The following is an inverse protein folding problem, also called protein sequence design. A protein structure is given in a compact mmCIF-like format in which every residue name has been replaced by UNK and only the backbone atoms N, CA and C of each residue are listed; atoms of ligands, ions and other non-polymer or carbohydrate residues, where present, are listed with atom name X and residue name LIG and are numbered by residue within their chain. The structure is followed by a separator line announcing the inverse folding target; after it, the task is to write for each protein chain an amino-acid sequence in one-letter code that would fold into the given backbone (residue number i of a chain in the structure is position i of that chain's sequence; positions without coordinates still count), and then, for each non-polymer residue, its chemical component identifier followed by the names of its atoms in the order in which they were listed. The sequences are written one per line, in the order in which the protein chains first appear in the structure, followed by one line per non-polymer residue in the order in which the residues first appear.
data_IF_688854542862
#
_entry.id   IF_688854542862
#
_cell.length_a   1.000
_cell.length_b   1.000
_cell.length_c   1.000
_cell.angle_alpha   90.00
_cell.angle_beta   90.00
_cell.angle_gamma   90.00
#
_symmetry.space_group_name_H-M   'P 1'
#
loop_
_entity.id
_entity.type
_entity.pdbx_description
1 polymer ?
#
# COMPACT_ATOMS: atom_id res chain seq x y z
N UNK A 1 13.87 6.40 -16.10
CA UNK A 1 14.02 5.66 -14.96
C UNK A 1 15.51 5.19 -14.31
N UNK A 2 16.09 5.43 -13.00
CA UNK A 2 17.58 5.28 -12.77
C UNK A 2 17.52 3.80 -12.62
N UNK A 3 18.84 3.52 -12.24
CA UNK A 3 19.14 2.17 -12.17
C UNK A 3 18.76 1.12 -11.34
N UNK A 4 18.17 1.84 -10.26
CA UNK A 4 17.62 0.75 -9.15
C UNK A 4 16.32 0.40 -9.79
N UNK A 5 15.51 1.41 -10.52
CA UNK A 5 14.34 1.00 -10.95
C UNK A 5 14.62 0.23 -12.30
N UNK A 6 15.34 0.22 -13.15
CA UNK A 6 15.57 -0.96 -14.04
C UNK A 6 15.68 -2.01 -13.85
N UNK A 7 16.66 -2.23 -12.24
CA UNK A 7 17.36 -3.47 -11.83
C UNK A 7 15.89 -3.99 -11.51
N UNK A 8 15.12 -3.58 -10.33
CA UNK A 8 14.07 -4.01 -9.44
C UNK A 8 13.23 -4.74 -10.36
N UNK A 9 12.36 -3.58 -11.13
CA UNK A 9 11.80 -4.35 -12.55
C UNK A 9 11.80 -4.99 -13.41
N UNK A 10 13.29 -5.11 -13.97
CA UNK A 10 13.87 -6.10 -14.77
C UNK A 10 13.46 -7.39 -14.06
N UNK A 11 13.89 -7.85 -12.75
CA UNK A 11 14.35 -8.51 -12.35
C UNK A 11 12.97 -9.33 -12.01
N UNK A 12 12.39 -8.54 -11.08
CA UNK A 12 10.58 -9.07 -11.14
C UNK A 12 9.67 -9.74 -12.38
N UNK A 13 10.08 -9.18 -13.26
CA UNK A 13 9.73 -9.33 -14.84
C UNK A 13 8.42 -8.11 -14.93
N UNK A 14 8.51 -7.27 -14.08
CA UNK A 14 7.45 -6.25 -14.87
C UNK A 14 7.61 -5.23 -15.87
N UNK A 15 8.91 -5.08 -16.35
CA UNK A 15 8.98 -4.54 -17.38
C UNK A 15 8.87 -5.27 -18.80
N UNK A 16 8.46 -6.15 -18.36
CA UNK A 16 8.16 -7.23 -19.59
C UNK A 16 6.97 -7.44 -19.70
N UNK A 17 5.73 -7.34 -18.78
CA UNK A 17 4.83 -7.17 -18.48
C UNK A 17 4.38 -6.05 -18.93
N UNK A 18 4.70 -4.95 -18.60
CA UNK A 18 4.45 -3.55 -19.03
C UNK A 18 4.36 -3.13 -20.47
N UNK A 19 5.63 -3.80 -21.00
CA UNK A 19 5.70 -3.58 -22.87
C UNK A 19 4.37 -4.49 -23.27
N UNK A 20 4.05 -5.79 -22.77
CA UNK A 20 3.45 -6.28 -23.05
C UNK A 20 1.81 -6.08 -22.98
N UNK A 21 1.69 -4.89 -22.11
CA UNK A 21 0.28 -5.01 -21.20
C UNK A 21 -0.62 -3.80 -22.89
N UNK A 22 -1.69 -4.19 -23.36
CA UNK A 22 -2.60 -3.23 -23.63
C UNK A 22 -3.78 -2.75 -22.88
N UNK A 23 -3.37 -2.60 -21.13
CA UNK A 23 -4.53 -1.71 -20.76
C UNK A 23 -3.40 -0.15 -20.82
N UNK A 24 -4.63 0.70 -20.91
CA UNK A 24 -4.45 2.30 -20.47
C UNK A 24 -4.25 2.71 -18.69
N UNK A 25 -3.91 3.69 -18.46
CA UNK A 25 -4.03 4.22 -16.89
C UNK A 25 -6.00 4.31 -16.91
N UNK A 26 -6.41 4.85 -17.86
CA UNK A 26 -8.04 4.89 -17.33
C UNK A 26 -8.38 3.61 -17.62
N UNK A 27 -8.06 2.89 -17.98
CA UNK A 27 -9.08 0.94 -18.38
C UNK A 27 -8.09 0.75 -16.60
N UNK A 28 -7.01 0.99 -16.25
CA UNK A 28 -7.27 0.17 -15.26
C UNK A 28 -7.40 1.33 -13.60
N UNK A 29 -7.66 2.02 -14.29
CA UNK A 29 -8.44 3.45 -12.95
C UNK A 29 -9.69 2.79 -12.72
N UNK A 30 -10.76 2.49 -13.80
CA UNK A 30 -12.15 2.38 -14.09
C UNK A 30 -12.54 1.03 -13.77
N UNK A 31 -11.38 -0.11 -14.06
CA UNK A 31 -11.32 -1.69 -13.45
C UNK A 31 -11.30 -1.36 -12.04
N UNK A 32 -9.80 -0.99 -11.30
CA UNK A 32 -10.25 -0.59 -10.00
C UNK A 32 -11.52 -0.32 -8.97
N UNK A 33 -11.94 0.90 -9.41
CA UNK A 33 -12.88 1.74 -9.01
C UNK A 33 -14.25 1.01 -9.58
N UNK A 34 -14.48 -0.37 -10.68
CA UNK A 34 -15.30 -1.11 -10.26
C UNK A 34 -15.26 -2.22 -9.27
N UNK A 35 -14.53 -2.81 -9.08
CA UNK A 35 -13.53 -3.49 -8.12
C UNK A 35 -14.35 -2.89 -6.68
N UNK A 36 -13.67 -1.83 -6.72
CA UNK A 36 -13.84 -1.07 -4.88
C UNK A 36 -15.51 -0.84 -4.23
N UNK A 37 -15.87 -1.08 -5.96
CA UNK A 37 -17.44 -0.47 -5.14
C UNK A 37 -18.43 -1.27 -4.71
N UNK A 38 -17.47 -2.28 -4.85
CA UNK A 38 -18.48 -3.64 -4.21
C UNK A 38 -17.88 -3.96 -3.20
N UNK A 39 -16.91 -3.25 -2.52
CA UNK A 39 -16.78 -3.82 -1.05
C UNK A 39 -16.60 -2.51 -0.31
N UNK A 40 -16.39 -1.14 -0.61
CA UNK A 40 -16.81 -0.02 0.36
C UNK A 40 -17.25 1.08 -0.58
N UNK A 41 -18.12 1.67 0.21
CA UNK A 41 -18.46 3.27 -0.22
C UNK A 41 -18.01 4.23 -0.35
N UNK A 42 -18.17 5.18 -1.52
CA UNK A 42 -17.38 5.98 -2.02
C UNK A 42 -16.99 7.18 -0.64
N UNK A 43 -16.01 7.40 -0.44
CA UNK A 43 -15.78 8.27 0.72
C UNK A 43 -15.40 7.86 2.01
N UNK A 44 -15.67 6.65 1.99
CA UNK A 44 -15.46 6.07 3.71
C UNK A 44 -13.82 5.52 3.50
N UNK A 45 -13.60 5.22 3.47
CA UNK A 45 -12.24 4.45 3.47
C UNK A 45 -10.64 4.77 2.75
N UNK A 46 -9.95 5.32 4.15
CA UNK A 46 -8.91 6.23 3.80
C UNK A 46 -8.11 5.86 3.04
N UNK A 47 -6.81 5.83 2.51
CA UNK A 47 -5.86 5.10 1.54
C UNK A 47 -4.96 4.40 2.27
N UNK A 48 -4.70 3.26 2.43
CA UNK A 48 -4.21 2.35 3.24
C UNK A 48 -3.07 2.10 2.89
N UNK A 49 -1.65 1.69 3.70
CA UNK A 49 -0.53 0.94 2.74
C UNK A 49 0.97 1.38 3.85
N UNK A 50 2.06 1.57 2.90
CA UNK A 50 3.29 1.67 3.51
C UNK A 50 3.79 3.06 3.11
N UNK A 51 3.85 4.34 3.80
CA UNK A 51 4.69 5.13 2.95
C UNK A 51 3.65 5.72 2.18
N UNK A 52 2.27 5.43 2.13
CA UNK A 52 1.14 5.28 1.38
C UNK A 52 0.69 6.94 0.91
N UNK A 53 1.48 8.28 1.26
CA UNK A 53 1.41 9.40 0.93
C UNK A 53 2.18 9.49 -0.52
N UNK A 54 2.99 8.96 -0.66
CA UNK A 54 4.13 8.74 -2.24
C UNK A 54 2.99 8.16 -3.15
N UNK A 55 1.95 7.38 -2.85
CA UNK A 55 1.59 6.34 -3.90
C UNK A 55 -0.02 7.81 -4.15
N UNK A 56 -0.32 8.07 -3.16
CA UNK A 56 -2.10 9.04 -3.26
C UNK A 56 -1.11 10.23 -4.25
N UNK A 57 0.21 10.60 -4.07
CA UNK A 57 0.72 11.74 -4.77
C UNK A 57 0.60 11.38 -6.46
N UNK A 58 0.52 10.13 -6.96
CA UNK A 58 0.73 9.21 -8.09
C UNK A 58 -0.79 9.35 -8.44
N UNK A 59 -1.40 8.94 -7.71
CA UNK A 59 -3.41 9.03 -7.87
C UNK A 59 -3.46 10.24 -8.04
N UNK A 60 -3.72 10.94 -7.23
CA UNK A 60 -4.21 12.77 -7.47
C UNK A 60 -3.69 13.18 -8.89
N UNK A 61 -2.73 12.86 -9.05
CA UNK A 61 -2.25 13.63 -10.78
C UNK A 61 -2.52 12.22 -11.88
N UNK A 62 -2.89 11.19 -11.92
CA UNK A 62 -2.84 9.96 -12.65
C UNK A 62 -4.22 9.20 -12.90
N UNK A 63 -4.89 9.52 -11.66
CA UNK A 63 -6.00 8.31 -11.51
C UNK A 63 -6.83 9.19 -10.91
N UNK A 64 -7.23 10.16 -10.56
CA UNK A 64 -8.00 11.43 -10.09
C UNK A 64 -9.36 10.29 -9.79
N UNK A 65 -9.98 10.19 -10.23
CA UNK A 65 -11.17 9.40 -10.24
C UNK A 65 -11.31 8.58 -9.36
N UNK A 66 -10.16 7.72 -8.80
CA UNK A 66 -9.56 6.66 -7.85
C UNK A 66 -9.37 7.48 -6.64
N UNK A 67 -8.43 8.02 -6.78
CA UNK A 67 -8.56 9.25 -5.53
C UNK A 67 -9.25 9.88 -4.78
N UNK A 68 -10.12 10.70 -5.18
CA UNK A 68 -11.44 11.22 -5.38
C UNK A 68 -12.53 10.36 -4.84
N UNK A 69 -12.48 8.98 -4.64
CA UNK A 69 -13.46 7.65 -4.25
C UNK A 69 -12.70 7.57 -3.24
N UNK A 70 -11.58 7.49 -2.32
CA UNK A 70 -11.35 7.37 -1.41
C UNK A 70 -11.15 8.29 -0.30
N UNK A 71 -11.21 8.47 0.97
CA UNK A 71 -11.25 9.70 2.03
C UNK A 71 -10.14 10.17 1.93
N UNK A 72 -10.09 11.67 2.63
CA UNK A 72 -8.95 12.53 2.60
C UNK A 72 -8.10 11.77 3.55
N UNK A 73 -8.73 11.45 4.10
CA UNK A 73 -7.25 10.65 5.38
C UNK A 73 -6.16 9.18 4.68
N UNK A 74 -5.00 9.59 5.14
CA UNK A 74 -4.24 8.09 4.96
C UNK A 74 -3.97 7.21 6.55
N UNK A 75 -4.00 5.74 6.37
CA UNK A 75 -3.42 5.19 7.14
C UNK A 75 -2.34 4.71 6.95
N UNK A 76 -1.08 5.14 7.16
CA UNK A 76 0.22 4.78 6.87
C UNK A 76 0.67 3.86 7.98
N UNK A 77 0.88 2.88 7.58
CA UNK A 77 2.01 1.55 8.44
C UNK A 77 3.64 1.97 8.95
N UNK A 78 3.76 2.68 8.14
CA UNK A 78 5.08 3.36 8.35
C UNK A 78 5.48 4.46 9.38
N UNK A 79 3.97 5.12 9.34
CA UNK A 79 3.90 6.10 10.53
C UNK A 79 4.09 5.24 11.90
N UNK A 80 3.41 3.67 12.10
CA UNK A 80 3.06 3.25 13.05
C UNK A 80 4.94 2.50 13.63
N UNK A 81 5.55 1.81 12.33
CA UNK A 81 6.22 1.94 12.23
C UNK A 81 7.73 2.84 12.67
N UNK A 82 7.83 3.86 12.67
CA UNK A 82 8.27 4.72 13.16
C UNK A 82 8.41 4.95 14.69
N UNK A 83 6.88 4.69 15.01
CA UNK A 83 6.58 5.09 16.54
C UNK A 83 7.02 4.00 17.12
N UNK A 84 6.75 2.60 16.77
CA UNK A 84 6.81 1.51 17.07
C UNK A 84 8.82 1.54 17.60
N UNK A 85 9.47 2.12 16.73
CA UNK A 85 11.61 2.36 17.05
C UNK A 85 11.26 2.91 17.99
N UNK A 86 10.87 4.17 18.14
CA UNK A 86 10.92 5.08 19.13
C UNK A 86 10.39 5.13 20.64
N UNK A 87 9.33 4.26 20.44
CA UNK A 87 8.80 4.16 21.89
C UNK A 87 8.60 2.63 22.64
N UNK A 88 8.83 1.59 21.37
CA UNK A 88 9.47 0.81 22.00
C UNK A 88 10.19 -0.36 21.05
N UNK A 89 11.71 0.13 20.95
CA UNK A 89 13.15 -0.62 20.98
C UNK A 89 13.28 -2.02 21.15
N UNK A 90 13.03 -2.29 19.98
CA UNK A 90 13.32 -3.99 19.49
C UNK A 90 11.91 -4.44 19.20
N UNK A 91 10.33 -3.82 19.35
CA UNK A 91 9.74 -4.59 18.56
C UNK A 91 9.73 -4.56 17.63
N UNK A 92 10.04 -3.62 16.31
CA UNK A 92 10.31 -3.44 15.13
C UNK A 92 10.67 -4.61 14.59
N UNK A 93 12.24 -5.31 15.15
CA UNK A 93 13.09 -6.56 15.04
C UNK A 93 12.19 -7.83 14.65
N UNK A 94 10.88 -8.12 15.44
CA UNK A 94 10.57 -8.77 15.19
C UNK A 94 9.90 -9.36 14.16
N UNK A 95 9.44 -7.98 13.32
CA UNK A 95 8.93 -8.37 11.60
C UNK A 95 9.62 -8.02 10.79
N UNK A 96 10.05 -8.94 9.82
CA UNK A 96 10.25 -8.94 8.86
C UNK A 96 9.72 -9.39 6.96
N UNK A 97 10.19 -8.27 6.60
CA UNK A 97 9.85 -7.91 5.13
C UNK A 97 10.25 -9.29 3.91
N UNK A 98 9.84 -10.53 3.67
CA UNK A 98 10.03 -11.06 2.48
C UNK A 98 10.29 -10.36 1.14
N UNK A 99 10.12 -9.31 0.65
CA UNK A 99 10.49 -8.13 -0.24
C UNK A 99 9.91 -9.21 -1.53
N UNK A 100 9.04 -9.15 -2.04
CA UNK A 100 8.67 -9.57 -3.23
C UNK A 100 8.24 -8.77 -4.36
N UNK A 101 8.60 -7.13 -3.97
CA UNK A 101 8.26 -6.52 -5.15
C UNK A 101 7.38 -6.24 -6.27
N UNK A 102 6.49 -6.97 -5.62
CA UNK A 102 5.14 -6.91 -6.23
C UNK A 102 4.43 -6.35 -5.64
N UNK A 103 3.36 -5.40 -6.35
CA UNK A 103 2.64 -4.76 -5.74
C UNK A 103 1.52 -5.20 -5.03
N UNK A 104 0.76 -6.71 -5.24
CA UNK A 104 -0.01 -7.35 -4.44
C UNK A 104 0.71 -8.18 -3.36
N UNK A 105 2.18 -8.84 -3.39
CA UNK A 105 2.89 -8.96 -2.28
C UNK A 105 2.95 -7.93 -0.89
N UNK A 106 3.44 -6.61 -1.76
CA UNK A 106 3.59 -5.95 -0.96
C UNK A 106 2.50 -5.06 0.06
N UNK A 107 1.43 -5.51 -0.59
CA UNK A 107 0.20 -5.08 -0.07
C UNK A 107 -0.46 -5.19 1.21
N UNK A 108 0.04 -7.30 0.91
CA UNK A 108 -0.13 -8.34 1.95
C UNK A 108 0.89 -7.96 2.73
N UNK A 109 1.91 -7.44 3.05
CA UNK A 109 3.07 -7.75 4.00
C UNK A 109 2.67 -6.45 4.20
N UNK A 110 1.99 -5.37 4.32
CA UNK A 110 1.88 -4.24 4.63
C UNK A 110 0.40 -4.77 6.00
N UNK A 111 -0.35 -5.26 5.77
CA UNK A 111 -1.29 -6.05 5.63
C UNK A 111 -1.00 -6.85 7.11
N UNK A 112 -0.05 -7.82 7.29
CA UNK A 112 0.77 -8.57 8.15
C UNK A 112 1.24 -7.49 8.78
N UNK A 113 1.76 -6.46 8.67
CA UNK A 113 2.93 -5.61 9.18
C UNK A 113 2.03 -5.34 10.03
N UNK A 114 1.01 -4.30 9.90
CA UNK A 114 -0.06 -3.75 10.68
C UNK A 114 -1.13 -4.64 11.69
N UNK A 115 -1.17 -5.91 10.90
CA UNK A 115 -2.15 -7.03 12.17
C UNK A 115 -0.34 -6.84 13.42
N UNK A 116 0.44 -7.13 12.89
CA UNK A 116 1.63 -7.44 14.11
C UNK A 116 1.81 -6.23 14.88
N UNK A 117 2.12 -4.73 14.79
CA UNK A 117 1.74 -3.62 15.59
C UNK A 117 0.19 -3.68 16.01
N UNK A 118 -1.07 -4.14 15.42
CA UNK A 118 -2.15 -4.55 16.48
C UNK A 118 -1.71 -5.42 17.66
N UNK A 119 -1.21 -6.64 17.92
CA UNK A 119 -0.99 -7.54 18.46
C UNK A 119 0.13 -6.95 19.42
N UNK A 120 1.56 -6.47 19.23
CA UNK A 120 2.63 -6.01 20.03
C UNK A 120 2.72 -4.88 20.67
N UNK A 121 2.00 -3.87 19.53
CA UNK A 121 2.26 -2.44 19.64
C UNK A 121 1.29 -1.65 20.78
N UNK A 122 -0.14 -1.84 20.17
CA UNK A 122 -1.44 -1.37 20.30
C UNK A 122 -2.04 -2.18 22.09
N UNK A 123 -2.18 -1.77 22.91
CA UNK A 123 -2.90 -1.95 24.10
C UNK A 123 -4.12 -1.87 23.58
N UNK A 124 -5.35 -3.16 22.90
CA UNK A 124 -6.50 -3.06 22.73
C UNK A 124 -6.76 -4.15 23.31
N UNK A 125 -8.10 -3.73 23.99
CA UNK A 125 -8.52 -4.84 24.36
C UNK A 125 -9.55 -5.69 24.13
N UNK A 126 -10.03 -6.59 23.99
CA UNK A 126 -10.38 -7.85 23.34
C UNK A 126 -11.81 -7.47 22.61
N UNK A 127 -12.32 -7.63 21.59
CA UNK A 127 -13.37 -7.69 20.82
C UNK A 127 -14.54 -8.21 22.18
N UNK A 128 -15.27 -7.19 22.33
CA UNK A 128 -17.11 -7.31 23.20
C UNK A 128 -17.54 -8.04 22.07
#
# INVERSE_FOLDING_TARGET
MDDWNQTTHSQTGLLDRVKASNLTQADAEAATLAFLRDYVDAGKSPLCGNSICQDRRFLAEHMPELESFLHYRNLDVSSIKELAVRWRPGLAGGFSKKGGHRALDDILESIEELKYYREHFFNIPAPQ
#
